data_IF_620937205177
#
_entry.id   IF_620937205177
#
_cell.length_a   1.000
_cell.length_b   1.000
_cell.length_c   1.000
_cell.angle_alpha   90.00
_cell.angle_beta   90.00
_cell.angle_gamma   90.00
#
_symmetry.space_group_name_H-M   'P 1'
#
loop_
_entity.id
_entity.type
_entity.pdbx_description
1 polymer ?
#
# COMPACT_ATOMS: atom_id res chain seq x y z
N UNK A 1 0.86 23.35 0.46
CA UNK A 1 0.30 21.94 -0.41
C UNK A 1 0.96 20.17 0.40
N UNK A 2 0.27 19.82 0.49
CA UNK A 2 1.05 18.29 0.99
C UNK A 2 1.87 17.88 -0.24
N UNK A 3 3.40 17.68 0.03
CA UNK A 3 3.96 17.08 -0.36
C UNK A 3 3.42 15.52 -0.96
N UNK A 4 3.61 14.82 -1.53
CA UNK A 4 3.36 13.53 -2.12
C UNK A 4 4.37 12.85 -1.19
N UNK A 5 5.62 12.90 -1.67
CA UNK A 5 6.89 12.13 -0.64
C UNK A 5 6.45 12.16 0.92
N UNK A 6 6.20 13.07 1.22
CA UNK A 6 5.63 13.28 2.92
C UNK A 6 4.44 12.61 3.05
N UNK A 7 3.17 12.45 2.10
CA UNK A 7 1.91 11.69 2.16
C UNK A 7 2.47 10.48 2.29
N UNK A 8 3.92 10.07 1.51
CA UNK A 8 4.13 8.48 1.22
C UNK A 8 4.84 7.95 2.89
N UNK A 9 5.88 9.22 3.13
CA UNK A 9 6.69 8.31 3.93
C UNK A 9 5.43 8.25 5.13
N UNK A 10 4.50 9.32 5.70
CA UNK A 10 3.45 8.83 6.29
C UNK A 10 3.19 7.85 6.15
N UNK A 11 2.54 7.52 5.24
CA UNK A 11 1.86 6.14 4.88
C UNK A 11 2.71 5.01 5.29
N UNK A 12 3.74 4.65 5.31
CA UNK A 12 5.15 3.30 5.48
C UNK A 12 4.84 3.29 7.02
N UNK A 13 5.41 4.95 7.94
CA UNK A 13 5.67 5.09 9.29
C UNK A 13 3.75 4.13 9.87
N UNK A 14 2.96 4.95 9.49
CA UNK A 14 1.81 4.64 9.92
C UNK A 14 1.46 3.67 10.00
N UNK A 15 1.39 2.96 8.66
CA UNK A 15 1.15 1.30 8.63
C UNK A 15 1.63 0.79 9.18
N UNK A 16 2.90 1.00 9.64
CA UNK A 16 4.03 -0.14 10.50
C UNK A 16 3.41 0.25 12.05
N UNK A 17 3.33 1.31 12.55
CA UNK A 17 2.84 1.50 13.78
C UNK A 17 1.91 1.34 14.33
N UNK A 18 0.26 1.54 13.29
CA UNK A 18 -0.57 0.98 13.37
C UNK A 18 -1.46 0.05 13.17
N UNK A 19 -0.50 -1.19 12.48
CA UNK A 19 -0.59 -2.08 11.55
C UNK A 19 -1.95 -2.33 11.15
N UNK A 20 -2.39 -1.18 10.71
CA UNK A 20 -3.56 -1.04 9.79
C UNK A 20 -3.78 -0.52 8.86
N UNK A 21 -4.29 -1.19 7.17
CA UNK A 21 -4.14 -0.12 5.99
C UNK A 21 -5.40 -0.15 5.95
N UNK A 22 -6.00 1.13 5.21
CA UNK A 22 -7.14 1.18 5.09
C UNK A 22 -7.37 1.35 3.32
N UNK A 23 -8.59 1.15 2.86
CA UNK A 23 -8.66 1.42 1.33
C UNK A 23 -10.31 1.78 1.65
N UNK A 24 -10.86 1.73 0.46
CA UNK A 24 -12.39 2.38 -0.24
C UNK A 24 -12.75 0.89 -0.94
N UNK A 25 -13.93 0.79 -0.24
CA UNK A 25 -14.79 -0.50 -0.94
C UNK A 25 -16.31 -0.04 -1.08
N UNK A 26 -16.13 -0.83 -1.92
CA UNK A 26 -18.05 -0.87 -2.51
C UNK A 26 -17.99 -2.26 -2.67
N UNK A 27 -19.12 -3.20 -1.85
CA UNK A 27 -19.38 -4.80 -2.16
C UNK A 27 -17.73 -5.27 -2.12
N UNK A 28 -17.71 -5.64 -3.78
CA UNK A 28 -16.27 -6.61 -3.68
C UNK A 28 -15.11 -5.92 -4.35
N UNK A 29 -15.12 -4.48 -4.61
CA UNK A 29 -14.58 -3.80 -5.28
C UNK A 29 -13.97 -2.87 -4.38
N UNK A 30 -12.43 -2.60 -4.78
CA UNK A 30 -11.61 -1.69 -4.11
C UNK A 30 -11.50 -0.91 -5.07
N UNK A 31 -11.33 0.67 -4.72
CA UNK A 31 -11.07 1.66 -5.57
C UNK A 31 -10.14 2.23 -6.12
N UNK A 32 -10.07 1.84 -7.44
CA UNK A 32 -8.76 2.44 -7.93
C UNK A 32 -8.90 3.16 -9.05
N UNK A 33 -7.39 3.53 -9.75
CA UNK A 33 -7.01 4.63 -10.39
C UNK A 33 -6.65 4.30 -11.72
N UNK A 34 -6.80 5.21 -12.92
CA UNK A 34 -5.56 5.14 -13.70
C UNK A 34 -3.97 5.53 -13.77
N UNK A 35 -3.10 4.93 -13.74
CA UNK A 35 -1.63 5.15 -13.47
C UNK A 35 -0.99 6.66 -14.43
N UNK A 36 -0.85 7.33 -13.93
CA UNK A 36 -0.09 8.31 -14.71
C UNK A 36 1.43 8.51 -15.25
N UNK A 37 1.81 6.82 -14.93
CA UNK A 37 3.28 6.86 -15.29
C UNK A 37 2.69 5.17 -16.37
N UNK A 38 2.24 4.37 -15.92
CA UNK A 38 2.20 3.34 -17.09
C UNK A 38 0.79 3.05 -17.44
N UNK A 39 0.83 3.40 -18.94
CA UNK A 39 -0.06 3.54 -19.94
C UNK A 39 -1.01 2.07 -19.83
N UNK A 40 -2.05 2.03 -19.49
CA UNK A 40 -2.94 1.11 -19.10
C UNK A 40 -2.80 -0.06 -18.32
N UNK A 41 -2.03 1.24 -17.11
CA UNK A 41 -1.92 0.21 -15.92
C UNK A 41 -3.09 1.06 -14.87
N UNK A 42 -3.45 0.16 -13.55
CA UNK A 42 -4.22 0.33 -13.12
C UNK A 42 -3.57 0.63 -11.69
N UNK A 43 -4.29 1.39 -10.82
CA UNK A 43 -3.44 2.02 -9.16
C UNK A 43 -4.61 1.22 -8.64
N UNK A 44 -3.97 0.53 -7.72
CA UNK A 44 -5.46 0.79 -6.13
C UNK A 44 -5.10 1.15 -4.82
N UNK A 45 -5.52 2.37 -4.69
CA UNK A 45 -5.43 2.68 -3.80
C UNK A 45 -5.37 2.68 -2.38
N UNK A 46 -4.40 3.17 -1.33
CA UNK A 46 -4.33 2.87 0.47
C UNK A 46 -4.10 4.03 0.83
N UNK A 47 -4.57 3.86 2.52
CA UNK A 47 -4.28 5.45 3.34
C UNK A 47 -4.02 4.10 4.56
N UNK A 48 -3.24 5.77 5.39
CA UNK A 48 -2.71 4.56 6.17
C UNK A 48 -3.65 5.04 7.75
N UNK A 49 -4.35 5.96 7.05
CA UNK A 49 -5.71 6.33 8.41
C UNK A 49 -7.03 6.65 7.50
N UNK A 50 -8.35 6.48 9.15
CA UNK A 50 -9.40 6.08 8.00
C UNK A 50 -10.00 7.10 7.28
N UNK A 51 -9.24 8.93 7.99
CA UNK A 51 -10.08 9.90 8.06
C UNK A 51 -9.54 10.45 6.62
N UNK A 52 -8.31 9.76 6.36
CA UNK A 52 -7.61 10.32 4.88
C UNK A 52 -8.60 9.03 4.14
N UNK A 53 -8.45 8.13 4.13
CA UNK A 53 -9.98 7.26 2.90
C UNK A 53 -10.94 7.75 2.65
N UNK A 54 -11.25 8.26 3.99
CA UNK A 54 -12.81 8.64 4.13
C UNK A 54 -13.11 10.11 3.54
N UNK A 55 -11.95 11.22 3.13
CA UNK A 55 -12.13 11.97 2.46
C UNK A 55 -11.54 11.78 1.49
N UNK A 56 -11.26 11.28 0.49
CA UNK A 56 -11.07 10.71 -0.87
C UNK A 56 -12.66 9.93 -1.63
N UNK A 57 -13.34 9.66 -0.30
CA UNK A 57 -14.55 8.41 -1.02
C UNK A 57 -16.01 9.90 -1.08
N UNK A 58 -15.30 10.54 -2.44
CA UNK A 58 -16.41 11.84 -3.14
C UNK A 58 -16.38 11.72 -4.43
N UNK A 59 -17.37 12.15 -5.26
CA UNK A 59 -17.33 11.77 -6.56
C UNK A 59 -17.82 10.47 -7.17
N UNK A 60 -17.07 9.77 -7.38
CA UNK A 60 -17.05 8.69 -8.14
C UNK A 60 -16.66 7.35 -6.91
N UNK A 61 -16.33 8.10 -5.76
CA UNK A 61 -16.52 7.11 -4.64
C UNK A 61 -17.37 7.52 -3.59
N UNK A 62 -18.42 7.95 -3.98
CA UNK A 62 -18.99 8.63 -2.63
C UNK A 62 -19.73 7.54 -2.14
N UNK A 63 -19.82 6.55 -2.63
CA UNK A 63 -20.83 5.06 -2.33
C UNK A 63 -20.17 4.27 -1.20
N UNK A 64 -18.45 4.45 -1.74
CA UNK A 64 -17.36 3.53 -0.82
C UNK A 64 -17.04 3.79 0.22
N UNK A 65 -17.22 2.69 1.35
CA UNK A 65 -16.60 2.26 2.46
C UNK A 65 -14.98 2.52 3.19
N UNK A 66 -14.78 3.11 3.99
CA UNK A 66 -13.49 2.84 4.33
C UNK A 66 -13.45 1.63 4.73
N UNK A 67 -11.88 0.91 4.80
CA UNK A 67 -12.13 -0.58 5.32
C UNK A 67 -11.03 -0.99 6.04
N UNK A 68 -10.43 -1.12 6.42
CA UNK A 68 -9.23 -1.62 7.09
C UNK A 68 -8.49 -3.52 7.09
N UNK A 69 -7.34 -3.53 6.32
CA UNK A 69 -6.82 -4.99 6.84
C UNK A 69 -5.35 -4.37 7.60
N UNK A 70 -5.32 -5.77 8.57
CA UNK A 70 -4.20 -5.75 9.11
C UNK A 70 -2.95 -5.86 7.90
N UNK A 71 -1.61 -4.66 8.37
CA UNK A 71 -0.75 -4.97 7.40
C UNK A 71 0.20 -5.82 7.54
N UNK A 72 0.00 -7.01 7.97
CA UNK A 72 0.89 -8.50 7.80
C UNK A 72 -0.13 -9.16 6.38
N UNK A 73 -1.38 -8.95 6.75
CA UNK A 73 -1.86 -9.25 5.33
C UNK A 73 -1.89 -8.45 4.17
N UNK A 74 -1.91 -7.24 4.16
CA UNK A 74 -1.46 -6.01 3.31
C UNK A 74 0.06 -6.83 2.45
N UNK A 75 0.87 -6.96 3.75
CA UNK A 75 2.43 -6.79 3.38
C UNK A 75 2.54 -8.56 2.61
N UNK A 76 2.20 -9.13 3.29
CA UNK A 76 2.24 -10.99 2.42
C UNK A 76 1.50 -11.09 1.25
N UNK A 77 0.33 -10.76 1.18
CA UNK A 77 -0.50 -11.42 0.34
C UNK A 77 -1.01 -10.31 -0.65
N UNK A 78 -1.31 -8.87 0.06
CA UNK A 78 -2.13 -7.81 -1.58
C UNK A 78 -0.64 -7.54 -2.14
N UNK A 79 0.45 -7.26 -1.68
CA UNK A 79 1.43 -6.50 -2.26
C UNK A 79 2.03 -7.70 -3.47
N UNK A 80 2.17 -8.76 -3.21
CA UNK A 80 2.82 -9.94 -3.98
C UNK A 80 1.79 -10.01 -5.15
N UNK A 81 0.54 -10.06 -4.69
CA UNK A 81 -0.90 -10.24 -5.92
C UNK A 81 -0.80 -9.45 -6.58
N UNK A 82 -0.68 -8.30 -6.00
CA UNK A 82 -0.78 -6.77 -7.00
C UNK A 82 0.26 -6.98 -7.63
N UNK A 83 1.92 -7.35 -7.50
CA UNK A 83 3.24 -7.11 -8.30
C UNK A 83 2.87 -8.41 -9.33
N UNK A 84 2.26 -9.59 -9.39
CA UNK A 84 1.83 -10.66 -10.17
C UNK A 84 1.19 -10.26 -11.28
N UNK A 85 0.08 -9.30 -11.11
CA UNK A 85 -0.99 -8.65 -11.86
C UNK A 85 -0.77 -7.18 -12.41
N UNK A 86 0.42 -6.97 -12.35
CA UNK A 86 0.78 -5.82 -13.06
C UNK A 86 0.24 -4.49 -12.16
N UNK A 87 -0.15 -4.63 -10.97
CA UNK A 87 -1.39 -3.54 -10.69
C UNK A 87 -0.04 -2.38 -9.72
N UNK A 88 0.22 -1.40 -10.07
CA UNK A 88 0.42 -0.24 -9.28
C UNK A 88 -0.09 0.00 -7.89
N UNK A 89 0.80 0.57 -6.96
CA UNK A 89 0.18 0.72 -5.51
C UNK A 89 0.19 2.42 -5.08
N UNK A 90 -1.03 2.95 -5.07
CA UNK A 90 -0.81 4.53 -4.49
C UNK A 90 -1.16 4.49 -2.82
N UNK A 91 -0.40 5.49 -2.52
CA UNK A 91 -0.04 5.23 -1.02
C UNK A 91 -0.47 7.09 -0.90
N UNK A 92 -1.59 7.25 0.49
CA UNK A 92 -1.85 8.90 0.95
C UNK A 92 -2.30 9.15 -0.33
N UNK A 93 -2.97 9.41 -1.05
CA UNK A 93 -3.59 10.08 -2.34
C UNK A 93 -4.28 11.08 -1.75
N UNK A 94 -4.12 12.37 -2.02
CA UNK A 94 -5.16 13.81 -1.34
C UNK A 94 -6.81 13.29 -1.90
N UNK A 95 -7.27 14.28 -1.63
CA UNK A 95 -8.83 14.46 -2.18
C UNK A 95 -9.26 15.29 -3.28
N UNK A 96 -7.68 15.73 -4.39
CA UNK A 96 -7.51 15.91 -5.94
C UNK A 96 -7.23 14.51 -6.44
N UNK A 97 -6.73 13.52 -5.63
CA UNK A 97 -6.35 12.62 -5.98
C UNK A 97 -4.89 12.37 -6.78
N UNK A 98 -4.17 13.06 -6.01
CA UNK A 98 -2.38 13.29 -6.26
C UNK A 98 -1.81 12.75 -4.92
N UNK A 99 -0.84 11.80 -5.64
CA UNK A 99 0.09 11.05 -4.93
C UNK A 99 0.80 10.39 -5.35
N UNK A 100 2.14 9.67 -4.62
CA UNK A 100 2.87 8.83 -5.37
C UNK A 100 2.36 7.32 -5.64
N UNK A 101 2.74 6.95 -6.64
CA UNK A 101 2.33 5.32 -6.94
C UNK A 101 3.75 5.05 -7.56
N UNK A 102 3.57 3.38 -7.26
CA UNK A 102 5.03 2.52 -7.29
C UNK A 102 4.75 1.02 -7.42
N UNK A 103 5.33 0.26 -7.75
CA UNK A 103 5.87 -1.10 -7.62
C UNK A 103 5.20 -1.78 -6.62
N UNK A 104 4.26 -2.45 -6.07
CA UNK A 104 3.67 -3.26 -5.09
C UNK A 104 5.03 -3.47 -4.46
N UNK A 105 6.48 -4.29 -4.92
CA UNK A 105 7.35 -4.61 -4.57
C UNK A 105 8.09 -3.73 -3.56
N UNK A 106 8.31 -2.58 -4.57
CA UNK A 106 9.39 -1.47 -4.08
C UNK A 106 8.55 -0.94 -2.80
N UNK A 107 7.06 -1.02 -2.61
CA UNK A 107 6.51 -0.37 -0.99
C UNK A 107 6.85 -1.94 -0.43
N UNK A 108 7.16 -2.87 -0.86
CA UNK A 108 7.17 -3.94 0.17
C UNK A 108 8.57 -4.16 0.90
N UNK A 109 8.93 -3.97 0.20
CA UNK A 109 10.65 -3.00 0.98
C UNK A 109 10.49 -2.00 2.05
N UNK A 110 10.09 -1.12 1.37
CA UNK A 110 9.84 0.04 2.45
C UNK A 110 9.06 -0.38 3.56
N UNK A 111 8.27 -1.23 3.27
CA UNK A 111 7.40 -1.20 4.98
C UNK A 111 8.84 -2.34 5.89
N UNK A 112 8.76 -2.92 5.08
CA UNK A 112 10.16 -4.30 5.93
C UNK A 112 10.96 -3.34 7.01
N UNK A 113 11.60 -2.65 5.60
CA UNK A 113 12.61 -1.33 6.11
C UNK A 113 12.34 -0.54 7.53
N UNK A 114 10.50 -0.04 6.99
CA UNK A 114 10.44 0.48 8.42
C UNK A 114 10.02 -0.44 9.77
N UNK A 115 9.74 -1.56 9.63
CA UNK A 115 9.57 -2.73 10.37
C UNK A 115 10.67 -3.17 11.42
N UNK A 116 12.23 -2.76 10.68
CA UNK A 116 13.29 -2.72 11.15
C UNK A 116 13.54 -1.81 11.92
N UNK A 117 13.59 -0.32 11.78
CA UNK A 117 13.97 0.81 12.14
C UNK A 117 12.83 1.25 12.85
N UNK A 118 11.87 0.38 13.50
CA UNK A 118 11.18 1.18 14.49
C UNK A 118 10.82 -0.45 15.43
N UNK A 119 12.16 -1.42 14.96
CA UNK A 119 12.44 -2.63 16.36
C UNK A 119 11.09 -2.98 16.40
N UNK A 120 10.49 -3.50 15.74
CA UNK A 120 9.07 -4.41 15.70
C UNK A 120 9.58 -5.63 15.48
N UNK A 121 9.02 -6.91 16.19
CA UNK A 121 9.36 -8.14 16.17
C UNK A 121 8.17 -8.58 15.20
N UNK A 122 8.51 -9.02 14.02
CA UNK A 122 7.31 -9.03 13.41
C UNK A 122 8.16 -10.72 12.88
N UNK A 123 7.38 -11.50 12.49
CA UNK A 123 7.53 -13.02 11.31
C UNK A 123 6.68 -13.74 9.92
N UNK A 124 6.69 -13.04 9.33
CA UNK A 124 5.60 -13.24 8.33
C UNK A 124 5.35 -14.93 8.27
N UNK A 125 4.30 -14.95 8.02
CA UNK A 125 3.90 -16.43 7.57
C UNK A 125 4.51 -17.05 6.93
N UNK A 126 4.80 -18.42 7.15
CA UNK A 126 5.16 -19.46 5.59
C UNK A 126 7.28 -18.78 6.08
N UNK A 127 7.42 -17.85 6.75
CA UNK A 127 9.17 -17.37 6.84
C UNK A 127 9.61 -17.44 7.89
N UNK A 128 10.60 -17.94 8.26
CA UNK A 128 11.31 -18.12 9.44
C UNK A 128 11.76 -17.08 10.36
N UNK A 129 11.77 -15.75 9.24
CA UNK A 129 12.23 -14.79 9.63
C UNK A 129 12.04 -13.70 8.85
N UNK A 130 11.66 -12.16 8.98
CA UNK A 130 11.66 -11.05 8.45
C UNK A 130 12.78 -10.95 7.34
N UNK A 131 13.91 -11.56 7.77
CA UNK A 131 14.83 -11.11 6.23
C UNK A 131 15.09 -12.41 5.25
N UNK A 132 14.45 -13.63 5.74
CA UNK A 132 13.88 -14.26 4.70
C UNK A 132 12.80 -13.84 3.86
N UNK A 133 11.72 -13.38 4.42
CA UNK A 133 11.12 -13.17 3.35
C UNK A 133 11.32 -11.46 2.54
N UNK A 134 12.09 -10.41 3.13
CA UNK A 134 12.76 -9.56 2.78
C UNK A 134 13.72 -10.17 1.64
N UNK A 135 14.21 -11.22 1.70
CA UNK A 135 15.25 -12.01 0.74
C UNK A 135 14.22 -12.11 -0.75
N UNK A 136 13.11 -12.73 -0.12
CA UNK A 136 12.37 -12.68 -1.17
C UNK A 136 11.44 -12.10 -2.06
N UNK A 137 11.22 -10.93 -1.18
CA UNK A 137 11.09 -9.89 -1.69
C UNK A 137 11.79 -9.16 -3.18
N UNK A 138 13.28 -9.31 -2.45
CA UNK A 138 14.53 -9.01 -3.20
C UNK A 138 14.39 -9.52 -4.91
N UNK A 139 14.34 -11.31 -4.69
CA UNK A 139 14.13 -11.75 -5.46
C UNK A 139 13.61 -11.53 -6.77
N UNK A 140 12.20 -11.43 -6.20
CA UNK A 140 10.85 -10.97 -7.19
C UNK A 140 10.92 -9.87 -7.85
N UNK A 141 11.67 -8.86 -7.30
CA UNK A 141 11.96 -7.24 -7.55
C UNK A 141 13.35 -7.43 -8.75
N UNK A 142 14.10 -8.82 -9.10
CA UNK A 142 14.93 -8.71 -9.89
C UNK A 142 14.38 -8.79 -11.18
N UNK A 143 13.27 -9.90 -11.13
CA UNK A 143 12.77 -10.01 -12.55
C UNK A 143 12.34 -9.04 -12.90
N UNK A 144 11.93 -7.29 -12.72
CA UNK A 144 11.54 -6.53 -13.30
C UNK A 144 12.31 -6.09 -14.11
#
# INVERSE_FOLDING_TARGET
MADAQKLHDKFVTDVVRFKKVWGLKLEDNWAVSKSAEFEDAEVLLFWSDKNLAEACATDDWHDYVAESMETPEFLENWLPGMYEEGIAVGTNWNTDLEGLEMDPITLALEIVNEIKEQNIKYTPEGFESLSEFEAELLDMGEDL
#
